data_IF_410404859162
#
_entry.id   IF_410404859162
#
_cell.length_a   1.000
_cell.length_b   1.000
_cell.length_c   1.000
_cell.angle_alpha   90.00
_cell.angle_beta   90.00
_cell.angle_gamma   90.00
#
_symmetry.space_group_name_H-M   'P 1'
#
loop_
_entity.id
_entity.type
_entity.pdbx_description
1 polymer ?
#
# COMPACT_ATOMS: atom_id res chain seq x y z
N UNK A 1 5.01 -33.34 -27.80
CA UNK A 1 4.01 -32.10 -27.66
C UNK A 1 5.06 -31.14 -26.83
N UNK A 2 5.51 -29.86 -27.78
CA UNK A 2 6.90 -29.30 -26.80
C UNK A 2 5.56 -27.96 -26.09
N UNK A 3 5.67 -28.05 -24.88
CA UNK A 3 5.10 -27.17 -23.77
C UNK A 3 5.67 -26.00 -24.69
N UNK A 4 4.30 -24.74 -24.95
CA UNK A 4 4.66 -23.51 -25.38
C UNK A 4 5.23 -22.91 -24.25
N UNK A 5 5.99 -22.14 -24.43
CA UNK A 5 6.90 -21.47 -23.49
C UNK A 5 5.96 -20.52 -23.14
N UNK A 6 6.25 -20.22 -21.51
CA UNK A 6 5.19 -19.11 -21.28
C UNK A 6 5.57 -17.56 -21.44
N UNK A 7 3.99 -16.77 -21.87
CA UNK A 7 4.28 -15.37 -22.22
C UNK A 7 5.25 -14.91 -21.13
N UNK A 8 6.09 -14.49 -21.26
CA UNK A 8 6.94 -13.13 -20.23
C UNK A 8 5.61 -12.20 -19.59
N UNK A 9 4.86 -11.38 -20.49
CA UNK A 9 3.78 -10.57 -19.64
C UNK A 9 3.13 -11.24 -18.90
N UNK A 10 2.77 -12.41 -19.13
CA UNK A 10 1.49 -13.27 -18.87
C UNK A 10 1.97 -13.42 -16.81
N UNK A 11 3.70 -14.01 -16.97
CA UNK A 11 4.41 -13.98 -15.63
C UNK A 11 4.59 -12.84 -15.10
N UNK A 12 4.72 -11.75 -15.77
CA UNK A 12 4.67 -10.44 -14.84
C UNK A 12 3.54 -9.93 -14.33
N UNK A 13 2.83 -10.46 -15.23
CA UNK A 13 1.32 -9.72 -14.70
C UNK A 13 0.75 -10.86 -13.70
N UNK A 14 0.98 -11.81 -13.22
CA UNK A 14 0.77 -13.32 -11.94
C UNK A 14 1.55 -12.35 -10.86
N UNK A 15 2.76 -12.02 -11.19
CA UNK A 15 4.26 -11.55 -10.48
C UNK A 15 3.30 -10.50 -9.69
N UNK A 16 3.25 -9.60 -10.44
CA UNK A 16 2.50 -7.81 -9.73
C UNK A 16 1.02 -8.03 -9.15
N UNK A 17 0.54 -8.99 -9.75
CA UNK A 17 -0.84 -9.21 -9.32
C UNK A 17 -0.74 -9.90 -7.66
N UNK A 18 0.12 -11.09 -7.51
CA UNK A 18 0.60 -11.55 -6.74
C UNK A 18 1.08 -9.91 -5.67
N UNK A 19 2.34 -9.49 -5.77
CA UNK A 19 2.62 -7.88 -5.23
C UNK A 19 1.53 -7.24 -4.39
N UNK A 20 0.50 -7.06 -5.01
CA UNK A 20 -0.59 -6.40 -5.20
C UNK A 20 -1.66 -7.73 -3.64
N UNK A 21 -1.35 -8.79 -4.20
CA UNK A 21 -2.16 -9.28 -2.91
C UNK A 21 -1.70 -9.20 -1.27
N UNK A 22 0.10 -9.55 -1.64
CA UNK A 22 0.72 -9.01 -0.12
C UNK A 22 0.59 -7.77 0.17
N UNK A 23 0.59 -6.57 -0.57
CA UNK A 23 0.20 -5.20 0.01
C UNK A 23 -0.92 -5.34 0.61
N UNK A 24 -2.03 -6.00 0.09
CA UNK A 24 -3.36 -6.32 0.87
C UNK A 24 -3.24 -6.45 2.13
N UNK A 25 -2.96 -7.35 1.85
CA UNK A 25 -2.48 -8.36 3.43
C UNK A 25 -2.04 -7.52 3.91
N UNK A 26 -0.86 -6.63 4.48
CA UNK A 26 -0.12 -6.40 4.58
C UNK A 26 -0.72 -5.11 5.17
N UNK A 27 -1.70 -4.48 4.17
CA UNK A 27 -1.83 -3.19 4.89
C UNK A 27 -3.20 -3.48 5.90
N UNK A 28 -4.11 -4.38 5.56
CA UNK A 28 -5.11 -5.36 6.59
C UNK A 28 -4.34 -5.41 8.06
N UNK A 29 -3.14 -6.11 7.82
CA UNK A 29 -2.42 -6.50 9.02
C UNK A 29 -2.04 -5.42 9.65
N UNK A 30 -1.62 -4.11 9.08
CA UNK A 30 -1.16 -2.99 9.95
C UNK A 30 -2.35 -2.28 10.03
N UNK A 31 -3.48 -1.90 9.08
CA UNK A 31 -4.95 -1.49 10.14
C UNK A 31 -5.25 -1.88 11.31
N UNK A 32 -5.60 -3.28 11.17
CA UNK A 32 -5.65 -4.40 12.33
C UNK A 32 -4.55 -4.19 13.68
N UNK A 33 -3.54 -4.10 13.62
CA UNK A 33 -2.31 -3.37 14.38
C UNK A 33 -2.86 -2.66 14.67
N UNK A 34 -2.98 -1.48 14.19
CA UNK A 34 -2.72 -0.09 14.72
C UNK A 34 -3.91 0.20 15.82
N UNK A 35 -5.02 -0.29 15.00
CA UNK A 35 -6.36 -0.48 15.88
C UNK A 35 -6.75 -1.18 17.22
N UNK A 36 -5.64 -1.77 17.32
CA UNK A 36 -5.48 -3.48 18.60
C UNK A 36 -6.70 -4.19 18.25
N UNK A 37 -6.75 -4.18 17.04
CA UNK A 37 -7.89 -5.94 16.66
C UNK A 37 -7.15 -6.56 16.14
N UNK A 38 -6.45 -7.49 17.27
CA UNK A 38 -5.16 -8.18 16.47
C UNK A 38 -5.81 -9.41 15.23
N UNK A 39 -5.23 -9.35 13.92
CA UNK A 39 -6.32 -10.24 13.22
C UNK A 39 -6.37 -11.53 13.05
N UNK A 40 -5.50 -12.38 13.79
CA UNK A 40 -5.18 -13.68 13.60
C UNK A 40 -5.12 -14.41 15.34
N UNK A 41 -5.96 -14.95 15.20
CA UNK A 41 -6.55 -16.05 16.03
C UNK A 41 -5.26 -16.96 15.38
N UNK A 42 -4.40 -17.34 16.30
CA UNK A 42 -3.25 -19.02 16.02
C UNK A 42 -3.86 -19.89 16.70
N UNK A 43 -3.98 -21.17 15.94
CA UNK A 43 -4.36 -22.19 16.82
C UNK A 43 -3.67 -22.65 17.89
N UNK A 44 -4.13 -23.24 19.36
CA UNK A 44 -3.73 -23.43 20.16
C UNK A 44 -2.23 -24.31 20.28
N UNK A 45 -2.62 -24.99 18.95
CA UNK A 45 -1.83 -26.09 18.32
C UNK A 45 -1.78 -26.52 17.36
N UNK A 46 -0.34 -26.66 16.32
CA UNK A 46 -0.28 -26.12 15.28
C UNK A 46 0.62 -27.47 14.96
N UNK A 47 0.09 -28.73 13.96
CA UNK A 47 0.92 -30.11 14.18
C UNK A 47 1.39 -30.42 13.03
N UNK A 48 2.55 -30.64 12.25
CA UNK A 48 2.70 -30.90 10.93
C UNK A 48 4.02 -32.08 10.53
N UNK A 49 3.16 -33.39 10.66
CA UNK A 49 4.45 -34.60 10.47
C UNK A 49 4.44 -34.78 12.06
N UNK A 50 5.75 -35.24 12.37
CA UNK A 50 6.33 -35.09 13.45
C UNK A 50 6.68 -33.92 14.59
N UNK A 51 6.43 -32.67 13.97
CA UNK A 51 7.17 -31.37 14.46
C UNK A 51 5.26 -30.68 14.82
N UNK A 52 5.68 -30.48 16.30
CA UNK A 52 4.76 -29.39 16.77
C UNK A 52 5.18 -28.23 17.51
N UNK A 53 3.86 -27.00 17.20
CA UNK A 53 4.05 -25.89 17.59
C UNK A 53 2.68 -25.22 18.17
N UNK A 54 3.03 -24.80 19.86
CA UNK A 54 1.83 -24.38 20.20
C UNK A 54 1.70 -23.40 20.19
N UNK A 55 0.05 -22.26 20.29
CA UNK A 55 0.16 -21.56 19.46
C UNK A 55 0.87 -19.96 20.19
N UNK A 56 1.15 -20.82 21.77
CA UNK A 56 2.07 -19.32 22.45
C UNK A 56 3.29 -18.90 22.35
N UNK A 57 3.72 -20.05 21.52
CA UNK A 57 4.88 -19.88 20.72
C UNK A 57 5.53 -19.16 19.55
N UNK A 58 3.98 -18.53 18.82
CA UNK A 58 3.68 -17.86 17.65
C UNK A 58 2.82 -16.76 17.80
N UNK A 59 2.33 -16.84 19.00
CA UNK A 59 1.03 -15.39 19.55
C UNK A 59 2.23 -14.39 19.89
N UNK A 60 1.92 -13.14 18.61
CA UNK A 60 2.41 -11.90 19.38
C UNK A 60 1.57 -10.92 19.97
N UNK A 61 2.31 -10.25 20.81
CA UNK A 61 1.68 -9.43 21.37
C UNK A 61 1.74 -8.30 20.65
N UNK A 62 0.61 -6.67 21.02
CA UNK A 62 0.81 -5.73 20.68
C UNK A 62 1.64 -5.35 19.67
N UNK A 63 2.97 -5.07 20.50
CA UNK A 63 4.16 -4.63 20.39
C UNK A 63 4.82 -5.40 19.43
N UNK A 64 4.94 -6.56 19.25
CA UNK A 64 5.44 -7.26 18.24
C UNK A 64 4.71 -7.26 16.89
N UNK A 65 3.43 -7.61 16.91
CA UNK A 65 2.39 -7.34 15.94
C UNK A 65 3.10 -6.06 14.85
N UNK A 66 2.99 -5.13 15.70
CA UNK A 66 3.67 -3.61 15.09
C UNK A 66 4.88 -4.00 14.44
N UNK A 67 5.59 -4.56 15.11
CA UNK A 67 7.17 -4.91 14.56
C UNK A 67 6.60 -5.68 13.26
N UNK A 68 6.47 -6.72 13.44
CA UNK A 68 6.24 -7.84 12.53
C UNK A 68 5.66 -7.08 11.49
N UNK A 69 4.28 -6.29 11.36
CA UNK A 69 3.79 -5.70 10.59
C UNK A 69 4.54 -4.94 9.85
N UNK A 70 5.55 -3.87 10.26
CA UNK A 70 6.76 -2.85 9.85
C UNK A 70 7.65 -3.23 9.03
N UNK A 71 7.80 -5.35 9.45
CA UNK A 71 8.58 -5.99 8.47
C UNK A 71 8.21 -6.09 7.70
N UNK A 72 6.92 -7.02 7.86
CA UNK A 72 6.29 -7.02 6.16
C UNK A 72 6.10 -6.37 5.62
N UNK A 73 5.65 -4.49 5.75
CA UNK A 73 5.95 -3.54 4.72
C UNK A 73 7.15 -3.60 4.13
N UNK A 74 8.29 -4.14 5.04
CA UNK A 74 9.64 -3.75 4.21
C UNK A 74 10.17 -5.05 2.93
N UNK A 75 9.60 -6.31 3.54
CA UNK A 75 9.35 -7.23 2.93
C UNK A 75 8.72 -7.31 1.38
N UNK A 76 7.68 -6.63 1.66
CA UNK A 76 6.63 -6.70 0.68
C UNK A 76 6.79 -5.23 -0.56
N UNK A 77 7.28 -4.26 -0.16
CA UNK A 77 8.10 -3.64 -0.50
C UNK A 77 8.93 -3.22 -1.64
N UNK A 78 10.31 -4.22 -0.96
CA UNK A 78 10.85 -5.06 -1.82
C UNK A 78 10.54 -6.12 -2.60
N UNK A 79 10.02 -6.97 -2.27
CA UNK A 79 9.47 -8.18 -3.48
C UNK A 79 9.04 -7.13 -4.65
N UNK A 80 7.86 -6.41 -4.20
CA UNK A 80 7.08 -5.43 -5.47
C UNK A 80 8.22 -4.54 -6.48
N UNK A 81 9.44 -3.78 -5.53
CA UNK A 81 10.33 -3.03 -6.42
C UNK A 81 11.10 -3.83 -7.26
N UNK A 82 11.08 -5.32 -7.52
CA UNK A 82 11.78 -6.35 -8.23
C UNK A 82 11.05 -6.65 -9.24
N UNK A 83 9.84 -6.57 -8.96
CA UNK A 83 8.37 -7.09 -10.03
C UNK A 83 8.57 -6.43 -10.53
N UNK A 84 8.09 -4.93 -10.16
CA UNK A 84 7.71 -3.84 -11.26
C UNK A 84 9.23 -3.61 -12.23
N UNK A 85 10.25 -2.89 -11.63
CA UNK A 85 11.65 -3.37 -11.95
C UNK A 85 11.77 -4.28 -13.37
N UNK A 86 11.76 -5.52 -13.21
CA UNK A 86 11.65 -6.56 -14.24
C UNK A 86 10.76 -6.48 -15.16
N UNK A 87 9.51 -6.38 -14.31
CA UNK A 87 8.12 -5.90 -15.71
C UNK A 87 8.40 -5.06 -16.85
N UNK A 88 8.89 -3.86 -16.22
CA UNK A 88 9.61 -2.28 -17.33
C UNK A 88 10.49 -3.12 -18.10
N UNK A 89 11.63 -3.39 -17.39
CA UNK A 89 12.47 -4.17 -18.09
C UNK A 89 12.69 -4.75 -18.84
N UNK A 90 11.80 -5.78 -18.91
CA UNK A 90 11.37 -7.15 -19.93
C UNK A 90 10.53 -6.96 -21.12
N UNK A 91 9.59 -5.59 -20.69
CA UNK A 91 8.35 -5.08 -21.37
C UNK A 91 8.65 -4.26 -22.35
N UNK A 92 9.77 -3.07 -21.70
CA UNK A 92 10.19 -2.27 -23.08
C UNK A 92 11.17 -2.20 -23.22
N UNK A 93 11.23 -1.07 -24.31
CA UNK A 93 12.41 -1.18 -25.35
C UNK A 93 13.50 0.26 -24.77
N UNK A 94 14.20 0.74 -24.73
CA UNK A 94 15.13 1.57 -24.54
C UNK A 94 14.21 3.00 -25.67
N UNK A 95 13.92 2.78 -26.53
CA UNK A 95 13.08 3.70 -27.01
C UNK A 95 12.02 4.00 -26.63
N UNK A 96 11.02 3.09 -25.48
CA UNK A 96 9.77 3.05 -25.27
C UNK A 96 10.25 4.42 -23.81
N UNK A 97 11.41 3.70 -22.76
CA UNK A 97 11.51 4.47 -21.83
C UNK A 97 12.27 5.73 -22.58
N UNK A 98 11.84 6.65 -23.35
CA UNK A 98 12.21 7.85 -23.58
C UNK A 98 11.03 8.56 -23.07
N UNK A 99 9.77 7.63 -22.64
CA UNK A 99 8.29 8.28 -22.42
C UNK A 99 8.55 8.69 -20.72
N UNK A 100 8.38 9.97 -20.48
CA UNK A 100 8.11 10.30 -19.38
C UNK A 100 8.09 9.44 -18.05
N UNK A 101 6.70 8.73 -17.72
CA UNK A 101 6.10 8.51 -17.09
C UNK A 101 6.72 6.68 -16.96
N UNK A 102 6.53 5.71 -18.30
CA UNK A 102 7.71 4.84 -17.96
C UNK A 102 9.18 4.90 -17.58
N UNK A 103 9.62 6.01 -17.92
CA UNK A 103 11.35 6.43 -17.31
C UNK A 103 10.60 6.65 -15.67
N UNK A 104 9.84 7.45 -15.18
CA UNK A 104 9.76 7.80 -13.91
C UNK A 104 9.02 6.47 -13.25
N UNK A 105 8.36 5.50 -13.52
CA UNK A 105 8.19 4.15 -13.10
C UNK A 105 9.34 3.32 -13.41
N UNK A 106 10.23 3.11 -13.96
CA UNK A 106 11.35 2.10 -14.16
C UNK A 106 12.44 3.23 -12.64
N UNK A 107 12.93 4.30 -13.19
CA UNK A 107 13.71 5.08 -11.90
C UNK A 107 13.22 4.37 -10.26
N UNK A 108 11.96 4.93 -10.33
CA UNK A 108 11.15 4.81 -9.03
C UNK A 108 11.53 3.43 -8.25
N UNK A 109 10.74 2.39 -9.53
CA UNK A 109 11.03 0.91 -9.01
C UNK A 109 12.58 0.21 -8.80
N UNK A 110 13.19 0.70 -9.40
CA UNK A 110 15.08 0.67 -9.63
C UNK A 110 15.76 1.26 -8.08
N UNK A 111 15.39 2.49 -7.84
CA UNK A 111 15.47 3.09 -6.69
C UNK A 111 15.31 2.50 -5.72
N UNK A 112 13.92 2.29 -5.25
CA UNK A 112 13.50 1.06 -4.21
C UNK A 112 14.03 -0.04 -4.09
N UNK A 113 13.72 -0.85 -5.01
CA UNK A 113 15.09 -2.12 -5.15
C UNK A 113 16.20 -1.98 -4.76
N UNK A 114 17.30 -0.84 -5.34
CA UNK A 114 18.56 -0.35 -4.56
C UNK A 114 18.56 -0.31 -3.24
N UNK A 115 17.76 0.94 -2.57
CA UNK A 115 17.59 0.74 -1.13
C UNK A 115 17.88 -0.52 -0.48
N UNK A 116 16.83 -1.28 -0.96
CA UNK A 116 16.67 -2.96 0.00
C UNK A 116 18.33 -3.80 -0.59
N UNK A 117 18.67 -3.52 -1.35
CA UNK A 117 19.86 -4.34 -2.25
C UNK A 117 20.98 -4.80 -0.88
N UNK A 118 21.19 -3.96 0.01
CA UNK A 118 22.82 -4.51 0.75
C UNK A 118 21.95 -4.65 2.36
N UNK A 119 20.75 -3.93 2.71
CA UNK A 119 20.18 -4.43 3.68
C UNK A 119 18.64 -4.03 3.53
N UNK A 120 17.73 -5.86 3.96
CA UNK A 120 16.49 -5.46 3.53
C UNK A 120 15.89 -5.15 5.16
N UNK A 121 16.13 -4.89 6.15
CA UNK A 121 15.74 -4.78 7.24
C UNK A 121 16.20 -3.13 7.73
N UNK A 122 16.92 -2.41 7.03
CA UNK A 122 17.46 -1.59 7.25
C UNK A 122 18.03 -0.74 5.61
N UNK A 123 16.88 -0.58 5.03
CA UNK A 123 16.88 0.10 3.72
C UNK A 123 17.42 1.65 3.77
N UNK A 124 18.45 1.90 2.75
CA UNK A 124 18.93 2.87 2.74
C UNK A 124 19.29 3.39 1.20
N UNK A 125 18.75 4.50 0.94
CA UNK A 125 18.76 5.21 -0.22
C UNK A 125 20.37 5.31 -0.71
N UNK A 126 20.69 4.89 -2.55
CA UNK A 126 21.42 4.90 -2.88
C UNK A 126 21.22 5.90 -4.52
N UNK A 127 21.93 6.92 -4.63
CA UNK A 127 21.89 7.05 -6.18
C UNK A 127 23.46 7.62 -6.51
N UNK A 128 22.92 7.42 -7.55
CA UNK A 128 24.83 7.83 -8.77
C UNK A 128 24.23 9.16 -8.73
N UNK A 129 25.59 9.94 -8.85
CA UNK A 129 26.08 11.73 -8.84
C UNK A 129 24.78 11.89 -9.42
N UNK A 130 24.77 11.54 -11.08
CA UNK A 130 23.70 11.78 -12.23
C UNK A 130 21.90 11.92 -11.64
N UNK A 131 22.07 10.77 -10.57
CA UNK A 131 20.65 10.71 -10.06
C UNK A 131 20.15 11.47 -8.65
N UNK A 132 21.00 12.29 -8.37
CA UNK A 132 21.04 12.84 -7.06
C UNK A 132 19.60 14.49 -7.53
N UNK A 133 18.96 14.55 -6.98
CA UNK A 133 18.59 15.64 -7.03
C UNK A 133 17.94 16.16 -8.39
N UNK A 134 16.93 15.17 -8.64
CA UNK A 134 16.11 14.31 -9.67
C UNK A 134 14.28 14.43 -9.12
N UNK A 135 13.39 14.66 -9.93
CA UNK A 135 12.35 14.25 -9.41
C UNK A 135 12.04 13.53 -10.24
N UNK A 136 10.91 12.30 -10.33
CA UNK A 136 10.23 11.46 -10.93
C UNK A 136 8.58 11.43 -10.60
N UNK A 137 8.11 11.33 -11.48
CA UNK A 137 6.62 11.32 -11.79
C UNK A 137 5.68 11.19 -12.41
N UNK A 138 5.04 10.18 -12.09
CA UNK A 138 3.59 9.92 -12.86
C UNK A 138 2.62 10.79 -12.64
N UNK A 139 2.25 11.68 -12.81
CA UNK A 139 0.83 12.55 -12.64
C UNK A 139 -0.53 11.74 -11.99
N UNK A 140 -0.77 12.04 -10.19
CA UNK A 140 -2.09 11.60 -9.91
C UNK A 140 -1.64 10.60 -9.58
N UNK A 141 -0.22 9.81 -9.57
CA UNK A 141 -0.13 8.08 -9.33
C UNK A 141 0.77 8.24 -7.99
N UNK A 142 2.26 8.66 -8.41
CA UNK A 142 3.39 8.70 -7.78
C UNK A 142 4.44 10.21 -8.08
N UNK A 143 5.09 10.24 -6.98
CA UNK A 143 6.27 10.89 -7.29
C UNK A 143 7.48 10.83 -6.17
N UNK A 144 8.75 10.71 -6.84
CA UNK A 144 9.95 11.10 -5.88
C UNK A 144 10.86 11.48 -6.27
N UNK A 145 11.21 12.49 -4.91
CA UNK A 145 12.07 13.84 -4.92
C UNK A 145 13.56 13.19 -4.18
N UNK A 146 14.41 12.92 -5.42
CA UNK A 146 15.75 12.49 -4.88
C UNK A 146 16.78 13.10 -3.78
N UNK A 147 15.87 14.65 -3.90
CA UNK A 147 16.76 15.57 -2.89
C UNK A 147 17.12 15.06 -1.06
N UNK A 148 18.25 15.26 -1.25
CA UNK A 148 18.95 14.91 -0.08
C UNK A 148 18.43 13.52 0.60
N UNK A 149 17.71 12.41 -0.17
CA UNK A 149 17.80 11.11 -0.04
C UNK A 149 18.96 10.22 0.20
N UNK A 150 20.21 10.48 -0.29
CA UNK A 150 21.51 9.68 -0.84
C UNK A 150 21.70 9.32 0.74
N UNK A 151 21.67 8.49 1.07
CA UNK A 151 22.30 7.78 2.32
C UNK A 151 21.56 7.75 3.86
N UNK A 152 20.31 8.20 3.17
CA UNK A 152 19.16 8.49 4.06
C UNK A 152 18.76 7.55 4.22
N UNK A 153 17.59 6.57 5.49
CA UNK A 153 16.98 5.56 5.49
C UNK A 153 15.79 5.87 4.34
N UNK A 154 15.59 4.70 4.14
CA UNK A 154 13.75 4.88 3.57
C UNK A 154 12.67 5.05 4.17
N UNK A 155 12.28 5.94 3.78
CA UNK A 155 10.60 6.14 4.61
C UNK A 155 9.54 5.87 3.55
N UNK A 156 8.73 5.54 4.14
CA UNK A 156 7.07 5.51 2.79
C UNK A 156 6.80 6.75 2.86
N UNK A 157 7.21 7.90 3.19
CA UNK A 157 6.86 8.88 2.83
C UNK A 157 7.49 9.83 1.85
N UNK A 158 8.85 8.92 1.42
CA UNK A 158 9.46 9.47 0.52
C UNK A 158 8.93 9.37 -1.06
N UNK A 159 8.42 8.57 -0.93
CA UNK A 159 7.55 7.84 -2.41
C UNK A 159 5.79 7.99 -2.23
N UNK A 160 5.29 8.92 -1.19
CA UNK A 160 3.76 8.70 -0.89
C UNK A 160 3.24 7.34 -0.39
N UNK A 161 3.82 6.28 0.06
CA UNK A 161 3.08 5.11 0.85
C UNK A 161 2.53 4.26 0.03
N UNK A 162 2.14 3.06 0.31
CA UNK A 162 1.28 1.92 0.16
C UNK A 162 0.47 1.87 -0.97
N UNK A 163 -0.30 3.11 -0.84
CA UNK A 163 -1.29 3.06 -1.87
C UNK A 163 -0.61 3.96 -3.17
N UNK A 164 0.12 4.90 -3.41
CA UNK A 164 1.02 5.37 -4.23
C UNK A 164 1.79 3.75 -4.91
N UNK A 165 2.11 2.57 -4.35
CA UNK A 165 2.89 1.95 -4.75
C UNK A 165 1.95 0.76 -5.58
N UNK A 166 0.74 0.54 -4.56
CA UNK A 166 -0.49 0.00 -5.67
C UNK A 166 -0.53 0.94 -6.81
N UNK A 167 -0.76 1.58 -6.63
CA UNK A 167 -1.60 2.94 -7.62
C UNK A 167 -0.15 2.40 -9.36
N UNK A 168 0.47 2.69 -8.71
CA UNK A 168 1.82 2.61 -9.79
C UNK A 168 1.65 0.87 -10.24
N UNK A 169 1.71 -0.29 -9.25
CA UNK A 169 1.46 -1.82 -10.06
C UNK A 169 0.16 -1.20 -10.91
N UNK A 170 -0.77 -1.29 -10.53
CA UNK A 170 -1.79 -0.86 -11.60
C UNK A 170 -1.77 -0.40 -12.56
N UNK A 171 -1.15 1.21 -12.48
CA UNK A 171 -0.76 1.80 -13.76
C UNK A 171 0.28 0.53 -14.94
N UNK A 172 1.28 0.13 -14.33
CA UNK A 172 2.51 -0.74 -15.08
C UNK A 172 1.67 -2.15 -15.59
N UNK A 173 0.64 -2.87 -14.89
CA UNK A 173 0.00 -3.43 -15.78
C UNK A 173 -0.78 -2.89 -17.00
N UNK A 174 -1.43 -1.90 -16.69
CA UNK A 174 -2.38 -1.99 -17.75
C UNK A 174 -1.59 -0.82 -19.03
N UNK A 175 -0.84 -0.42 -18.47
CA UNK A 175 0.17 0.54 -19.20
C UNK A 175 1.47 -0.18 -20.12
N UNK A 176 1.95 -1.04 -19.50
CA UNK A 176 3.34 -1.67 -19.95
C UNK A 176 2.87 -3.01 -20.00
N UNK A 177 2.32 -3.63 -19.49
CA UNK A 177 1.80 -5.12 -19.67
C UNK A 177 0.44 -5.66 -20.53
N UNK A 178 -0.34 -4.39 -20.75
CA UNK A 178 -1.34 -4.70 -21.74
C UNK A 178 -2.20 -5.39 -21.11
N UNK A 179 -2.39 -5.35 -19.49
CA UNK A 179 -3.13 -6.49 -18.88
C UNK A 179 -5.03 -5.98 -18.94
N UNK A 180 -5.36 -6.31 -19.96
CA UNK A 180 -7.06 -5.78 -20.36
C UNK A 180 -8.42 -6.93 -19.67
N UNK A 181 -7.37 -7.86 -19.46
CA UNK A 181 -8.29 -9.57 -18.96
C UNK A 181 -8.50 -8.96 -17.28
N UNK A 182 -7.51 -8.93 -16.51
CA UNK A 182 -7.96 -8.52 -15.57
C UNK A 182 -8.72 -7.38 -15.58
N UNK A 183 -9.46 -7.11 -16.16
CA UNK A 183 -10.56 -5.53 -15.58
C UNK A 183 -11.28 -6.29 -14.03
N UNK A 184 -10.40 -5.32 -13.13
CA UNK A 184 -10.89 -5.08 -11.52
C UNK A 184 -12.32 -5.70 -11.78
N UNK A 185 -11.49 -7.18 -11.29
CA UNK A 185 -13.09 -7.92 -10.54
C UNK A 185 -14.06 -7.12 -9.82
N UNK A 186 -15.11 -6.54 -10.14
CA UNK A 186 -16.13 -6.47 -9.29
C UNK A 186 -16.40 -7.47 -8.34
N UNK A 187 -15.67 -6.96 -6.95
CA UNK A 187 -15.49 -8.04 -6.06
C UNK A 187 -17.24 -8.08 -5.53
N UNK A 188 -17.87 -8.95 -5.61
CA UNK A 188 -19.35 -9.09 -4.82
C UNK A 188 -18.74 -8.54 -3.46
N UNK A 189 -19.03 -7.35 -2.95
CA UNK A 189 -19.19 -6.65 -1.97
C UNK A 189 -19.40 -7.63 -0.56
N UNK A 190 -18.93 -8.40 -0.14
CA UNK A 190 -19.18 -8.66 1.34
C UNK A 190 -18.91 -7.98 2.27
N UNK A 191 -20.10 -7.75 2.51
CA UNK A 191 -20.60 -6.25 3.82
C UNK A 191 -19.50 -6.12 4.88
N UNK A 192 -18.85 -5.20 5.05
CA UNK A 192 -17.88 -5.02 6.50
C UNK A 192 -18.79 -3.41 6.58
N UNK A 193 -18.71 -3.46 8.22
CA UNK A 193 -19.17 -1.98 9.23
C UNK A 193 -18.19 -0.80 8.91
N UNK A 194 -18.86 -0.09 8.22
CA UNK A 194 -17.88 1.23 8.23
C UNK A 194 -17.41 2.00 9.18
N UNK A 195 -16.60 2.64 9.32
CA UNK A 195 -15.91 3.62 10.30
C UNK A 195 -14.73 4.46 9.44
N UNK A 196 -14.25 5.37 10.03
CA UNK A 196 -12.83 6.43 9.70
C UNK A 196 -12.40 5.97 10.46
N UNK A 197 -10.85 5.85 9.41
CA UNK A 197 -9.66 5.05 9.84
C UNK A 197 -8.61 5.89 9.08
N UNK A 198 -7.52 6.35 10.18
CA UNK A 198 -6.51 7.27 9.84
C UNK A 198 -5.75 6.50 9.60
N UNK A 199 -4.53 6.41 8.57
CA UNK A 199 -3.57 6.10 8.46
C UNK A 199 -1.96 7.21 8.27
N UNK A 200 -1.29 7.75 9.02
CA UNK A 200 -0.78 9.06 8.99
C UNK A 200 -1.47 10.01 8.69
N UNK A 201 -1.37 11.04 7.86
CA UNK A 201 -1.42 12.41 6.94
C UNK A 201 -2.66 11.93 5.69
N UNK A 202 -2.88 10.70 5.62
CA UNK A 202 -3.73 10.14 4.41
C UNK A 202 -5.97 10.53 5.17
N UNK A 203 -6.16 11.15 4.71
CA UNK A 203 -7.67 10.93 4.75
C UNK A 203 -8.27 10.74 3.63
N UNK A 204 -8.65 9.47 3.74
CA UNK A 204 -9.70 8.91 2.43
C UNK A 204 -11.40 9.30 3.13
N UNK A 205 -12.05 10.11 2.20
CA UNK A 205 -13.52 10.27 2.24
C UNK A 205 -14.40 9.27 1.49
N UNK A 206 -15.32 8.84 2.20
CA UNK A 206 -16.34 7.47 1.89
C UNK A 206 -17.10 8.72 1.25
N UNK A 207 -17.83 8.31 0.04
CA UNK A 207 -18.93 8.93 -0.21
C UNK A 207 -20.16 8.05 -0.14
N UNK A 208 -21.27 8.21 0.18
CA UNK A 208 -22.40 7.17 0.41
C UNK A 208 -23.21 7.48 -1.05
N UNK A 209 -22.91 6.50 -1.91
CA UNK A 209 -24.04 6.67 -3.26
C UNK A 209 -25.11 6.81 -3.15
N UNK A 210 -25.81 6.43 -1.88
CA UNK A 210 -27.12 6.59 -1.83
C UNK A 210 -27.92 8.31 -1.86
N UNK A 211 -26.96 8.73 -1.36
CA UNK A 211 -26.68 10.35 -1.64
C UNK A 211 -26.00 11.03 -2.84
N UNK A 212 -25.50 10.76 -3.95
CA UNK A 212 -25.58 11.46 -4.68
C UNK A 212 -26.18 12.22 -5.29
N UNK A 213 -26.45 13.72 -5.24
CA UNK A 213 -27.15 14.09 -5.71
C UNK A 213 -27.13 14.42 -7.33
N UNK A 214 -27.84 14.17 -7.75
CA UNK A 214 -28.03 13.61 -9.45
C UNK A 214 -27.60 14.72 -10.27
N UNK A 215 -27.01 15.68 -10.02
CA UNK A 215 -26.34 16.62 -10.86
C UNK A 215 -24.81 17.64 -10.01
N UNK A 216 -23.74 17.78 -11.18
CA UNK A 216 -22.39 17.77 -10.36
C UNK A 216 -22.27 19.46 -9.90
N UNK A 217 -22.09 19.45 -8.87
CA UNK A 217 -21.85 20.12 -7.89
C UNK A 217 -20.63 19.62 -6.80
N UNK A 218 -19.62 20.51 -7.21
CA UNK A 218 -18.09 20.52 -6.47
C UNK A 218 -18.25 20.50 -4.78
N UNK A 219 -17.65 19.42 -4.29
CA UNK A 219 -17.16 19.50 -2.78
C UNK A 219 -16.35 20.51 -2.26
N UNK A 220 -16.10 21.15 -1.60
CA UNK A 220 -15.57 22.47 -0.89
C UNK A 220 -15.06 21.34 0.50
N UNK A 221 -13.66 21.20 1.08
CA UNK A 221 -13.13 20.56 1.48
C UNK A 221 -12.36 22.10 2.83
N UNK A 222 -13.59 22.08 3.86
CA UNK A 222 -12.63 22.41 4.99
C UNK A 222 -12.05 21.35 6.08
N UNK A 223 -11.04 21.73 6.12
CA UNK A 223 -10.12 21.26 6.90
C UNK A 223 -10.27 21.37 8.42
N UNK A 224 -10.31 20.38 9.02
CA UNK A 224 -10.35 20.19 10.86
C UNK A 224 -9.43 19.92 11.49
N UNK A 225 -8.69 20.53 12.06
CA UNK A 225 -7.36 20.72 13.11
C UNK A 225 -8.13 19.95 14.47
N UNK A 226 -8.07 18.70 14.79
CA UNK A 226 -7.99 17.56 16.09
C UNK A 226 -6.92 17.96 16.91
N UNK A 227 -6.45 18.53 17.86
CA UNK A 227 -5.86 18.44 18.54
C UNK A 227 -6.18 17.99 20.18
N UNK A 228 -5.34 16.43 20.76
CA UNK A 228 -6.01 16.24 22.11
C UNK A 228 -6.77 14.73 22.11
N UNK A 229 -6.22 13.74 23.13
CA UNK A 229 -7.02 12.68 23.56
C UNK A 229 -8.33 12.47 24.07
N UNK A 230 -9.21 12.96 23.27
CA UNK A 230 -10.70 12.41 23.59
C UNK A 230 -11.74 11.58 22.58
N UNK A 231 -12.04 10.64 22.32
CA UNK A 231 -12.90 10.30 21.58
C UNK A 231 -14.49 10.60 21.87
N UNK A 232 -15.34 10.95 20.79
CA UNK A 232 -16.11 11.14 21.03
C UNK A 232 -17.12 10.91 19.54
N UNK A 233 -18.50 10.23 19.88
CA UNK A 233 -19.72 10.56 19.15
C UNK A 233 -19.83 12.08 18.33
N UNK A 234 -19.85 12.72 17.34
CA UNK A 234 -20.75 13.98 16.70
C UNK A 234 -21.90 13.01 16.02
N UNK A 235 -22.81 13.85 16.70
CA UNK A 235 -24.02 13.52 15.88
C UNK A 235 -24.63 14.43 15.45
N UNK A 236 -25.33 14.97 14.22
CA UNK A 236 -26.01 16.31 14.02
C UNK A 236 -27.59 15.81 13.98
N UNK A 237 -28.44 16.84 14.74
CA UNK A 237 -29.71 16.83 14.60
C UNK A 237 -30.33 17.58 13.32
N UNK A 238 -31.76 17.42 13.43
CA UNK A 238 -32.41 18.28 12.26
C UNK A 238 -32.11 19.62 12.33
N UNK A 239 -31.67 20.31 13.09
CA UNK A 239 -31.16 21.73 13.46
C UNK A 239 -29.77 22.51 13.26
N UNK A 240 -28.85 21.19 13.17
CA UNK A 240 -27.76 21.63 12.57
C UNK A 240 -26.93 21.59 13.98
N UNK A 241 -26.94 21.60 15.15
CA UNK A 241 -26.46 21.78 16.31
C UNK A 241 -25.51 20.57 16.59
N UNK A 242 -24.13 20.30 17.07
CA UNK A 242 -23.65 19.18 17.15
C UNK A 242 -23.47 19.55 18.67
N UNK A 243 -23.99 17.99 19.03
CA UNK A 243 -23.66 17.29 20.71
C UNK A 243 -22.57 16.90 20.67
N UNK A 244 -21.80 16.74 21.51
CA UNK A 244 -20.87 15.66 22.22
C UNK A 244 -20.94 15.08 23.13
N UNK A 245 -21.14 13.50 22.93
CA UNK A 245 -21.75 12.74 24.32
C UNK A 245 -20.41 12.01 24.32
N UNK A 246 -19.93 11.85 25.55
CA UNK A 246 -18.51 11.45 26.25
C UNK A 246 -18.92 9.96 26.20
N UNK A 247 -18.24 9.06 25.56
CA UNK A 247 -18.81 7.57 25.79
C UNK A 247 -17.95 7.01 27.31
N UNK A 248 -19.24 6.64 28.02
CA UNK A 248 -18.65 5.90 29.35
C UNK A 248 -17.54 4.97 29.09
N UNK A 249 -16.82 4.89 30.24
CA UNK A 249 -16.30 3.22 30.44
C UNK A 249 -17.21 2.48 30.89
N UNK A 250 -17.10 1.06 29.36
CA UNK A 250 -17.47 0.40 30.33
C UNK A 250 -17.13 -0.47 31.22
N UNK A 251 -17.40 -0.70 32.25
CA UNK A 251 -16.63 -1.48 33.21
C UNK A 251 -16.53 -2.93 33.19
#
# INVERSE_FOLDING_TARGET
MTAKKPNPKEEHIKSLYRAEMQFRLMVSVRLACSLQNQPLNVPDLWIFGNNQLEGREIQLNMKEANKAAAFLEHAITYAWSIHAYEAILKCTTSSDRNDESINAAYQISRYIRHAYTHNPYIPIWSFQDEDKNKRYEIPNIIRLNTSNLHKEKLKWQDYGGFITLWNLSRWIRLNILDDRLHKIHSREHTYVPSGIIQLGRLILKKIEIDKMPSDDKKIGIETVEITGEQYGIIARDSDGIYTVKPLKKIK
#
